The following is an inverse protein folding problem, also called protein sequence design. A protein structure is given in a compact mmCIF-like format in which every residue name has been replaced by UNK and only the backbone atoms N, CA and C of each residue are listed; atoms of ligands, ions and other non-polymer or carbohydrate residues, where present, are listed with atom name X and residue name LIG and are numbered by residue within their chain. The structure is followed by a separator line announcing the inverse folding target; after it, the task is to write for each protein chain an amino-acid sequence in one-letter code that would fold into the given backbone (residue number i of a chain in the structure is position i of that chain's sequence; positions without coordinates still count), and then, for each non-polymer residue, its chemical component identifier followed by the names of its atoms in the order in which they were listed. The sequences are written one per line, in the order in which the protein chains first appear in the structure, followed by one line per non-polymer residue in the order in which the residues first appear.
data_IF_692415015765
#
_entry.id   IF_692415015765
#
_cell.length_a   1.000
_cell.length_b   1.000
_cell.length_c   1.000
_cell.angle_alpha   90.00
_cell.angle_beta   90.00
_cell.angle_gamma   90.00
#
_symmetry.space_group_name_H-M   'P 1'
#
loop_
_entity.id
_entity.type
_entity.pdbx_description
1 polymer ?
#
# COMPACT_ATOMS: atom_id res chain seq x y z
N UNK A 1 29.91 75.53 65.36
CA UNK A 1 29.63 75.71 66.60
C UNK A 1 31.09 76.10 67.00
N UNK A 2 30.83 77.42 67.98
CA UNK A 2 31.71 77.44 69.42
C UNK A 2 32.40 77.86 68.86
N UNK A 3 33.59 78.91 69.49
CA UNK A 3 33.89 80.18 70.06
C UNK A 3 34.71 80.93 69.69
N UNK A 4 35.03 81.88 69.69
CA UNK A 4 34.63 83.39 70.38
C UNK A 4 35.42 83.02 71.64
N UNK A 5 36.25 84.10 71.18
CA UNK A 5 37.14 84.90 72.69
C UNK A 5 38.39 86.33 71.88
N UNK A 6 38.36 87.77 71.60
CA UNK A 6 38.21 88.46 72.85
C UNK A 6 39.14 88.13 73.70
N UNK A 7 39.73 89.18 74.22
CA UNK A 7 40.26 90.56 74.10
C UNK A 7 41.77 90.77 74.54
N UNK A 8 42.17 92.15 74.85
CA UNK A 8 41.88 93.69 74.67
C UNK A 8 42.64 94.42 74.36
N UNK A 9 42.28 96.09 75.02
CA UNK A 9 42.98 97.37 75.10
C UNK A 9 44.70 97.35 75.37
N UNK A 10 45.59 98.40 74.44
CA UNK A 10 45.42 99.78 74.57
C UNK A 10 45.70 100.62 75.94
N UNK A 11 46.52 101.68 76.26
CA UNK A 11 47.14 102.80 75.53
C UNK A 11 48.68 103.05 76.06
N UNK A 12 48.89 104.21 75.03
CA UNK A 12 49.64 104.86 75.67
C UNK A 12 50.71 105.25 76.96
N UNK A 13 52.00 105.82 76.71
CA UNK A 13 53.04 105.95 77.75
C UNK A 13 53.99 107.17 77.01
N UNK A 14 53.83 108.08 77.06
CA UNK A 14 54.87 109.53 76.80
C UNK A 14 54.39 110.69 78.08
N UNK A 15 55.65 111.30 78.92
CA UNK A 15 55.67 112.59 79.05
C UNK A 15 56.98 113.35 78.97
N UNK A 16 56.69 114.56 78.70
CA UNK A 16 57.62 115.81 78.63
C UNK A 16 58.72 115.35 79.78
N UNK A 17 60.06 115.75 79.42
CA UNK A 17 60.17 117.58 79.05
C UNK A 17 60.20 118.64 80.71
N UNK A 18 61.12 118.76 81.31
CA UNK A 18 61.25 119.73 81.87
C UNK A 18 62.60 120.27 82.06
N UNK A 19 62.87 121.56 81.77
CA UNK A 19 64.37 122.28 81.55
C UNK A 19 63.95 123.37 82.61
N UNK A 20 65.14 124.00 83.47
CA UNK A 20 65.96 124.80 83.99
C UNK A 20 67.41 124.59 84.35
N UNK A 21 68.57 124.77 83.92
CA UNK A 21 69.28 126.35 84.29
C UNK A 21 69.75 126.05 85.76
N UNK A 22 71.05 126.77 86.11
CA UNK A 22 71.31 127.79 86.08
C UNK A 22 73.22 127.73 86.13
N UNK A 23 73.85 128.63 84.71
CA UNK A 23 75.23 129.25 85.18
C UNK A 23 76.56 128.67 84.95
N UNK A 24 77.61 129.04 84.54
CA UNK A 24 77.32 130.10 84.53
C UNK A 24 79.36 130.73 83.31
N UNK A 25 79.16 131.66 83.07
CA UNK A 25 80.54 132.56 82.57
C UNK A 25 81.74 131.63 82.44
N UNK A 26 82.44 131.78 81.11
CA UNK A 26 82.45 133.23 80.58
C UNK A 26 83.29 132.78 79.28
N UNK A 27 84.06 133.71 78.31
CA UNK A 27 84.09 135.32 77.78
C UNK A 27 84.96 135.40 76.60
N UNK A 28 84.55 136.82 75.44
CA UNK A 28 85.22 137.08 75.14
C UNK A 28 84.81 136.67 73.46
N UNK A 29 84.58 137.69 72.70
CA UNK A 29 85.21 137.63 71.17
C UNK A 29 84.47 136.98 69.87
N UNK A 30 84.76 137.72 68.99
CA UNK A 30 84.45 137.21 67.35
C UNK A 30 83.15 136.97 66.67
N UNK A 31 82.32 137.77 67.12
CA UNK A 31 80.81 138.47 66.78
C UNK A 31 81.74 138.93 64.57
N UNK A 32 81.48 137.89 63.24
CA UNK A 32 81.08 138.67 62.47
C UNK A 32 80.90 137.24 61.87
N UNK A 33 81.41 135.88 61.64
CA UNK A 33 81.72 135.04 60.67
C UNK A 33 80.75 134.18 60.73
N UNK A 34 79.78 133.97 61.72
CA UNK A 34 79.27 132.78 62.30
C UNK A 34 78.12 132.54 60.95
N UNK A 35 77.79 133.31 60.44
CA UNK A 35 75.86 133.30 59.68
C UNK A 35 75.99 131.88 59.03
N UNK A 36 77.08 132.82 57.86
CA UNK A 36 77.59 131.71 56.67
C UNK A 36 77.88 130.22 57.21
N UNK A 37 78.19 129.59 58.33
CA UNK A 37 78.01 128.51 59.19
C UNK A 37 77.05 127.81 59.48
N UNK A 38 76.06 128.81 60.47
CA UNK A 38 74.77 128.34 60.29
C UNK A 38 74.15 128.39 59.53
N UNK A 39 74.18 128.74 57.93
CA UNK A 39 73.15 128.38 56.80
C UNK A 39 73.55 127.10 56.80
N UNK A 40 75.68 127.16 56.45
CA UNK A 40 75.79 125.62 55.72
C UNK A 40 75.04 124.77 56.82
N UNK A 41 75.30 124.80 57.98
CA UNK A 41 74.73 123.78 59.13
C UNK A 41 72.72 123.71 58.96
N UNK A 42 71.87 124.14 58.45
CA UNK A 42 70.53 124.62 58.10
C UNK A 42 70.75 123.77 56.54
N UNK A 43 71.54 124.24 55.86
CA UNK A 43 71.50 123.64 54.67
C UNK A 43 71.60 122.07 54.28
N UNK A 44 73.10 121.62 54.75
CA UNK A 44 73.19 120.36 55.57
C UNK A 44 72.33 119.34 56.10
N UNK A 45 71.46 120.02 57.13
CA UNK A 45 70.34 119.35 57.79
C UNK A 45 68.76 119.21 56.40
N UNK A 46 68.53 120.07 55.92
CA UNK A 46 67.53 120.07 54.94
C UNK A 46 68.26 119.14 53.78
N UNK A 47 69.44 118.60 53.63
CA UNK A 47 70.32 117.77 52.69
C UNK A 47 69.88 116.90 53.31
N UNK A 48 70.50 116.07 54.68
CA UNK A 48 70.10 115.29 56.00
C UNK A 48 68.77 114.76 55.43
N UNK A 49 68.15 115.40 55.75
CA UNK A 49 66.58 115.68 56.00
C UNK A 49 65.85 114.72 54.60
N UNK A 50 66.41 115.20 53.41
CA UNK A 50 65.98 114.86 52.12
C UNK A 50 66.37 113.53 51.57
N UNK A 51 67.54 113.54 52.16
CA UNK A 51 68.59 111.89 51.89
C UNK A 51 67.71 110.99 53.19
N UNK A 52 67.50 111.31 54.22
CA UNK A 52 66.67 110.58 55.27
C UNK A 52 64.82 110.58 54.52
N UNK A 53 64.75 111.08 53.44
CA UNK A 53 63.27 111.25 53.33
C UNK A 53 63.59 110.09 52.09
N UNK A 54 64.42 110.39 51.39
CA UNK A 54 64.53 109.14 50.33
C UNK A 54 65.00 108.06 50.53
N UNK A 55 66.12 107.83 51.54
CA UNK A 55 66.40 106.26 52.49
C UNK A 55 64.96 105.85 52.47
N UNK A 56 64.24 106.65 53.13
CA UNK A 56 62.80 106.22 54.01
C UNK A 56 61.88 105.45 52.67
N UNK A 57 61.47 106.28 51.32
CA UNK A 57 61.67 105.91 50.49
C UNK A 57 62.12 104.63 49.24
N UNK A 58 63.67 104.54 49.79
CA UNK A 58 63.82 103.21 48.85
C UNK A 58 63.49 102.28 50.06
N UNK A 59 63.19 102.12 51.25
CA UNK A 59 63.16 101.00 52.50
C UNK A 59 61.82 100.39 52.14
N UNK A 60 61.00 101.54 51.98
CA UNK A 60 59.30 100.87 51.90
C UNK A 60 59.18 100.44 50.49
N UNK A 61 60.07 101.63 49.06
CA UNK A 61 60.13 100.14 47.88
C UNK A 61 60.72 99.04 48.20
N UNK A 62 62.06 98.85 48.28
CA UNK A 62 62.20 97.65 48.63
C UNK A 62 61.56 96.50 49.88
N UNK A 63 60.77 96.91 50.77
CA UNK A 63 59.71 96.34 51.38
C UNK A 63 58.45 96.03 50.82
N UNK A 64 57.91 96.51 49.48
CA UNK A 64 57.08 96.64 48.74
C UNK A 64 57.25 95.40 47.66
N UNK A 65 58.83 95.47 47.14
CA UNK A 65 58.97 94.26 46.24
C UNK A 65 59.07 93.12 46.64
N UNK A 66 59.76 93.04 48.02
CA UNK A 66 59.95 91.91 48.79
C UNK A 66 58.28 91.27 48.77
N UNK A 67 57.62 91.91 49.32
CA UNK A 67 55.97 91.51 49.30
C UNK A 67 55.57 90.91 47.97
N UNK A 68 55.57 91.52 47.11
CA UNK A 68 55.45 91.11 45.52
C UNK A 68 56.40 89.89 45.19
N UNK A 69 57.56 89.75 45.41
CA UNK A 69 58.22 88.71 45.45
C UNK A 69 57.73 87.49 46.55
N UNK A 70 57.12 87.74 47.45
CA UNK A 70 57.06 86.96 48.27
C UNK A 70 55.67 86.14 47.95
N UNK A 71 54.76 87.35 47.36
CA UNK A 71 53.11 87.16 46.72
C UNK A 71 53.37 85.58 45.10
N UNK A 72 54.89 86.11 44.55
CA UNK A 72 54.59 85.60 42.97
C UNK A 72 55.26 84.12 43.78
N UNK A 73 56.28 84.22 44.27
CA UNK A 73 57.42 82.62 44.99
C UNK A 73 55.45 82.06 45.41
N UNK A 74 54.65 82.42 46.34
CA UNK A 74 53.60 82.21 46.94
C UNK A 74 53.23 81.42 45.50
N UNK A 75 52.11 82.56 44.73
CA UNK A 75 51.63 81.83 43.63
C UNK A 75 51.86 80.54 42.64
N UNK A 76 53.09 80.96 42.41
CA UNK A 76 54.29 79.73 41.46
C UNK A 76 54.66 78.71 42.27
N UNK A 77 54.29 78.64 43.75
CA UNK A 77 54.42 77.63 44.46
C UNK A 77 52.70 76.39 44.56
N UNK A 78 51.90 77.41 44.59
CA UNK A 78 50.23 77.07 43.97
C UNK A 78 50.34 76.25 42.48
N UNK A 79 50.69 76.80 41.71
CA UNK A 79 50.65 76.82 40.30
C UNK A 79 51.37 75.30 39.98
N UNK A 80 52.90 75.15 41.12
CA UNK A 80 53.53 73.60 40.61
C UNK A 80 52.86 72.76 41.61
N UNK A 81 52.09 72.77 42.62
CA UNK A 81 51.20 71.69 43.28
C UNK A 81 49.78 71.68 42.19
N UNK A 82 49.25 72.31 41.91
CA UNK A 82 48.37 72.40 40.74
C UNK A 82 48.81 71.32 39.61
N UNK A 83 49.68 72.09 38.83
CA UNK A 83 50.30 70.76 38.00
C UNK A 83 50.93 69.68 38.32
N UNK A 84 51.67 69.30 39.30
CA UNK A 84 51.51 68.05 39.69
C UNK A 84 50.72 67.21 40.29
N UNK A 85 49.10 68.02 40.51
CA UNK A 85 48.19 67.73 40.92
C UNK A 85 47.35 66.75 39.04
N UNK A 86 47.61 67.91 38.42
CA UNK A 86 47.06 67.60 37.15
C UNK A 86 47.86 66.44 36.50
N UNK A 87 49.14 66.16 36.23
CA UNK A 87 49.62 65.59 35.99
C UNK A 87 49.66 63.79 36.63
N UNK A 88 49.46 63.62 37.73
CA UNK A 88 48.83 63.05 38.79
C UNK A 88 47.37 61.97 37.91
N UNK A 89 46.48 63.53 37.76
CA UNK A 89 44.67 63.35 37.27
C UNK A 89 45.21 62.49 35.70
N UNK A 90 45.71 62.92 35.30
CA UNK A 90 46.50 62.32 33.51
C UNK A 90 46.70 61.04 33.41
N UNK A 91 48.04 60.66 34.05
CA UNK A 91 48.43 59.15 34.56
C UNK A 91 47.25 58.66 35.30
N UNK A 92 46.01 58.89 36.20
CA UNK A 92 45.06 57.83 36.61
C UNK A 92 44.05 57.56 35.12
N UNK A 93 44.17 58.72 34.20
CA UNK A 93 43.35 58.72 32.96
C UNK A 93 43.95 57.91 32.14
N UNK A 94 45.04 57.81 31.74
CA UNK A 94 46.30 56.77 31.11
C UNK A 94 45.66 55.42 31.44
N UNK A 95 46.64 55.15 32.55
CA UNK A 95 46.18 54.23 33.30
C UNK A 95 44.26 53.65 33.16
N UNK A 96 43.55 54.34 33.43
CA UNK A 96 42.16 53.87 33.07
C UNK A 96 41.88 53.81 31.56
N UNK A 97 42.39 54.74 30.66
CA UNK A 97 42.11 54.15 29.14
C UNK A 97 42.95 52.71 28.98
N UNK A 98 44.13 52.78 29.77
CA UNK A 98 44.69 51.25 28.80
C UNK A 98 44.01 50.33 29.71
N UNK A 99 43.73 50.06 30.73
CA UNK A 99 42.74 49.04 31.75
C UNK A 99 41.52 49.14 30.59
N UNK A 100 40.81 50.00 30.26
CA UNK A 100 39.31 50.07 29.20
C UNK A 100 39.87 49.72 27.70
N UNK A 101 40.97 49.74 27.21
CA UNK A 101 41.46 49.02 26.37
C UNK A 101 42.22 47.55 26.15
N UNK A 102 42.63 47.38 27.04
CA UNK A 102 42.98 45.55 27.14
C UNK A 102 41.41 45.31 27.86
N UNK A 103 40.75 45.88 28.41
CA UNK A 103 39.21 44.97 28.77
C UNK A 103 38.06 44.84 27.37
N UNK A 104 38.17 45.53 26.47
CA UNK A 104 37.29 46.23 24.92
C UNK A 104 38.38 44.85 24.37
N UNK A 105 39.45 44.66 24.16
CA UNK A 105 40.33 43.86 23.31
C UNK A 105 40.31 42.23 23.79
N UNK A 106 39.94 42.27 24.93
CA UNK A 106 39.71 40.48 25.48
C UNK A 106 38.67 40.71 24.95
N UNK A 107 37.37 41.19 25.35
CA UNK A 107 36.08 41.23 25.09
C UNK A 107 35.97 40.95 23.58
N UNK A 108 35.97 41.54 22.68
CA UNK A 108 36.69 41.72 20.98
C UNK A 108 37.03 40.17 20.45
N UNK A 109 38.56 40.03 21.14
CA UNK A 109 38.78 38.43 21.06
C UNK A 109 37.99 36.86 21.20
N UNK A 110 37.12 37.02 22.52
CA UNK A 110 36.30 36.30 22.87
C UNK A 110 34.86 36.26 21.84
N UNK A 111 34.64 37.34 20.94
CA UNK A 111 33.63 37.38 20.18
C UNK A 111 33.81 37.12 18.79
N UNK A 112 35.15 37.39 18.70
CA UNK A 112 35.76 36.85 17.48
C UNK A 112 35.92 35.16 17.65
N UNK A 113 36.44 34.61 18.63
CA UNK A 113 36.23 33.04 19.33
C UNK A 113 34.92 32.33 19.17
N UNK A 114 33.61 32.92 19.32
CA UNK A 114 32.84 32.70 19.37
C UNK A 114 31.79 32.77 17.82
N UNK A 115 32.09 33.69 17.00
CA UNK A 115 31.50 34.16 15.83
C UNK A 115 32.30 32.63 14.99
N UNK A 116 33.67 32.66 15.18
CA UNK A 116 34.38 31.32 14.16
C UNK A 116 33.61 30.13 14.69
N UNK A 117 33.24 29.66 15.98
CA UNK A 117 32.76 28.57 16.69
C UNK A 117 31.27 28.20 15.91
N UNK A 118 30.52 29.43 15.73
CA UNK A 118 29.09 29.34 15.50
C UNK A 118 29.15 29.44 13.43
N UNK A 119 29.99 29.90 13.07
CA UNK A 119 30.34 29.60 11.09
C UNK A 119 31.34 28.21 11.09
N UNK A 120 31.96 27.27 12.31
CA UNK A 120 31.96 25.92 12.25
C UNK A 120 31.06 25.32 12.36
N UNK A 121 30.14 25.22 13.29
CA UNK A 121 28.93 25.10 13.63
C UNK A 121 28.09 24.96 12.82
N UNK A 122 27.44 26.18 12.01
CA UNK A 122 26.88 26.48 10.70
C UNK A 122 27.42 24.89 9.47
N UNK A 123 29.04 25.38 9.23
CA UNK A 123 28.95 24.68 8.25
C UNK A 123 28.65 22.85 8.66
N UNK A 124 29.07 22.24 9.77
CA UNK A 124 29.12 21.20 10.36
C UNK A 124 27.36 20.70 10.11
N UNK A 125 26.32 21.45 10.37
CA UNK A 125 25.12 21.19 10.05
C UNK A 125 24.75 21.38 8.32
N UNK A 126 25.26 22.59 7.79
CA UNK A 126 25.29 22.09 6.49
C UNK A 126 25.25 21.20 5.53
N UNK A 127 26.65 20.96 5.71
CA UNK A 127 27.29 19.61 5.67
C UNK A 127 26.64 18.36 5.58
N UNK A 128 25.90 18.41 6.91
CA UNK A 128 25.31 17.04 7.32
C UNK A 128 23.84 17.32 6.59
N UNK A 129 23.04 18.11 6.70
CA UNK A 129 21.94 18.44 5.99
C UNK A 129 22.00 17.52 4.42
N UNK A 130 23.26 18.55 3.36
CA UNK A 130 23.49 18.19 2.40
C UNK A 130 23.66 16.58 2.21
N UNK A 131 24.30 15.69 2.57
CA UNK A 131 24.48 14.60 3.09
C UNK A 131 23.12 13.83 3.50
N UNK A 132 23.07 14.02 3.84
CA UNK A 132 21.26 13.83 3.98
C UNK A 132 20.27 13.87 3.23
N UNK A 133 20.43 15.15 2.41
CA UNK A 133 19.39 15.07 1.16
C UNK A 133 19.59 14.25 -0.21
N UNK A 134 20.81 14.24 -0.15
CA UNK A 134 22.00 13.50 -1.38
C UNK A 134 21.05 12.10 -0.74
N UNK A 135 20.97 11.24 0.45
CA UNK A 135 20.49 10.02 0.91
C UNK A 135 19.38 9.76 0.79
N UNK A 136 18.57 10.95 0.52
CA UNK A 136 17.01 11.46 1.02
C UNK A 136 16.02 11.06 -0.88
N UNK A 137 17.58 11.63 -1.51
CA UNK A 137 17.36 10.89 -3.35
C UNK A 137 17.60 9.75 -3.39
N UNK A 138 18.83 8.99 -3.33
CA UNK A 138 19.32 8.06 -3.39
C UNK A 138 18.03 6.76 -2.87
N UNK A 139 17.24 6.91 -1.81
CA UNK A 139 16.26 6.35 -1.23
C UNK A 139 15.05 6.75 -2.08
N UNK A 140 14.79 7.68 -2.49
CA UNK A 140 13.59 8.13 -3.22
C UNK A 140 14.10 7.34 -4.91
N UNK A 141 15.26 7.48 -5.35
CA UNK A 141 15.26 7.21 -6.42
C UNK A 141 15.41 5.54 -6.39
N UNK A 142 15.97 5.36 -5.56
CA UNK A 142 15.84 3.42 -5.24
C UNK A 142 14.32 2.77 -5.46
N UNK A 143 13.63 3.36 -4.32
CA UNK A 143 11.39 3.26 -3.94
C UNK A 143 11.14 3.70 -5.62
N UNK A 144 11.46 4.31 -6.38
CA UNK A 144 10.67 4.83 -7.57
C UNK A 144 11.32 3.40 -8.55
N UNK A 145 12.66 2.90 -8.49
CA UNK A 145 13.00 1.52 -9.26
C UNK A 145 12.22 0.67 -8.92
N UNK A 146 12.38 0.04 -7.42
CA UNK A 146 11.68 -0.78 -7.08
C UNK A 146 10.30 -0.89 -7.41
N UNK A 147 9.53 0.32 -7.34
CA UNK A 147 8.11 0.40 -7.76
C UNK A 147 7.95 0.15 -9.52
N UNK A 148 8.92 0.46 -10.00
CA UNK A 148 8.65 0.10 -11.56
C UNK A 148 9.39 -1.07 -11.70
N UNK A 149 9.97 -1.99 -11.20
CA UNK A 149 10.48 -3.26 -11.19
C UNK A 149 8.94 -3.85 -11.00
N UNK A 150 8.37 -3.73 -10.02
CA UNK A 150 7.06 -4.46 -9.38
C UNK A 150 6.06 -4.00 -10.51
N UNK A 151 5.64 -2.92 -10.93
CA UNK A 151 4.99 -2.24 -11.98
C UNK A 151 4.78 -3.65 -13.40
N UNK A 152 6.41 -3.66 -13.56
CA UNK A 152 6.48 -4.60 -14.70
C UNK A 152 6.35 -6.01 -14.50
N UNK A 153 6.69 -6.40 -13.34
CA UNK A 153 6.09 -7.91 -12.80
C UNK A 153 4.71 -8.08 -12.54
N UNK A 154 3.88 -7.08 -12.47
CA UNK A 154 2.48 -7.29 -12.37
C UNK A 154 1.66 -7.04 -14.16
N UNK A 155 2.74 -6.30 -14.72
CA UNK A 155 2.29 -6.72 -16.45
C UNK A 155 2.53 -7.96 -16.35
N UNK A 156 3.62 -8.57 -16.68
CA UNK A 156 4.07 -9.71 -17.38
C UNK A 156 3.14 -10.46 -17.42
N UNK A 157 3.00 -11.00 -15.63
CA UNK A 157 2.06 -11.22 -14.87
C UNK A 157 0.50 -11.76 -15.72
N UNK A 158 0.04 -10.45 -16.17
CA UNK A 158 -1.29 -10.22 -16.49
C UNK A 158 -1.53 -10.51 -18.45
N UNK A 159 -0.26 -10.19 -18.89
CA UNK A 159 0.11 -11.05 -19.80
C UNK A 159 -0.06 -12.19 -19.88
N UNK A 160 0.75 -12.99 -19.41
CA UNK A 160 0.25 -14.43 -18.76
C UNK A 160 -0.73 -14.96 -18.83
N UNK A 161 -1.48 -14.56 -17.73
CA UNK A 161 -3.18 -14.36 -17.33
C UNK A 161 -3.59 -14.33 -18.71
N UNK A 162 -3.49 -13.57 -19.22
CA UNK A 162 -4.28 -12.93 -20.86
C UNK A 162 -3.91 -13.94 -21.95
N UNK A 163 -2.80 -14.64 -21.92
CA UNK A 163 -2.70 -15.00 -22.96
C UNK A 163 -3.22 -16.97 -22.27
N UNK A 164 -3.36 -17.04 -21.47
CA UNK A 164 -3.98 -18.00 -20.04
C UNK A 164 -5.54 -18.41 -20.99
N UNK A 165 -5.89 -17.10 -20.71
CA UNK A 165 -7.28 -17.22 -20.94
C UNK A 165 -7.79 -17.04 -22.27
N UNK A 166 -6.63 -16.87 -23.22
CA UNK A 166 -6.75 -16.82 -24.70
C UNK A 166 -6.76 -18.42 -25.11
N UNK A 167 -5.68 -19.11 -23.97
CA UNK A 167 -5.60 -20.47 -24.86
C UNK A 167 -6.76 -21.10 -24.37
N UNK A 168 -7.38 -21.11 -23.00
CA UNK A 168 -9.04 -21.79 -22.68
C UNK A 168 -9.93 -21.59 -23.70
N UNK A 169 -10.47 -19.81 -24.05
CA UNK A 169 -11.61 -19.60 -25.32
C UNK A 169 -10.86 -20.54 -26.83
N UNK A 170 -10.05 -20.94 -26.53
CA UNK A 170 -9.37 -22.02 -28.25
C UNK A 170 -9.96 -22.91 -27.75
N UNK A 171 -9.69 -23.33 -26.74
CA UNK A 171 -9.70 -24.61 -26.15
C UNK A 171 -11.20 -24.92 -26.24
N UNK A 172 -12.65 -24.01 -25.59
CA UNK A 172 -14.17 -24.14 -25.17
C UNK A 172 -14.42 -23.90 -26.27
N UNK A 173 -13.76 -22.96 -27.80
CA UNK A 173 -14.31 -23.34 -28.44
C UNK A 173 -14.22 -24.13 -29.56
N UNK A 174 -13.50 -24.93 -29.45
CA UNK A 174 -13.00 -26.51 -29.84
C UNK A 174 -13.79 -27.49 -29.16
N UNK A 175 -13.98 -27.39 -28.07
CA UNK A 175 -15.03 -28.53 -27.32
C UNK A 175 -16.23 -28.30 -27.93
N UNK A 176 -16.58 -26.95 -28.20
CA UNK A 176 -17.98 -26.87 -28.77
C UNK A 176 -18.09 -26.98 -30.21
N UNK A 177 -17.08 -26.94 -30.62
CA UNK A 177 -17.03 -27.54 -31.95
C UNK A 177 -16.76 -28.77 -32.66
N UNK A 178 -16.43 -29.73 -31.29
CA UNK A 178 -16.95 -31.34 -31.18
C UNK A 178 -18.04 -31.92 -30.68
N UNK A 179 -18.93 -31.17 -29.86
CA UNK A 179 -19.85 -31.38 -29.24
C UNK A 179 -21.08 -30.98 -30.61
N UNK A 180 -21.13 -30.21 -30.98
CA UNK A 180 -22.07 -29.82 -31.96
C UNK A 180 -21.76 -30.74 -33.12
N UNK A 181 -20.66 -31.13 -33.73
CA UNK A 181 -20.31 -33.01 -34.63
C UNK A 181 -21.38 -33.87 -33.96
N UNK A 182 -20.96 -34.03 -32.77
CA UNK A 182 -21.45 -35.51 -31.89
C UNK A 182 -22.90 -35.34 -31.80
N UNK A 183 -23.71 -33.61 -31.97
CA UNK A 183 -25.03 -33.69 -31.52
C UNK A 183 -25.64 -33.81 -33.49
N UNK A 184 -25.25 -33.44 -34.48
CA UNK A 184 -25.25 -34.15 -35.66
C UNK A 184 -25.30 -35.12 -35.98
N UNK A 185 -24.24 -36.39 -35.24
CA UNK A 185 -24.18 -37.51 -35.59
C UNK A 185 -25.19 -38.50 -34.70
N UNK A 186 -25.25 -37.75 -33.34
CA UNK A 186 -27.09 -38.34 -32.73
C UNK A 186 -28.22 -37.90 -33.66
N UNK A 187 -28.33 -36.70 -34.09
CA UNK A 187 -29.43 -36.38 -35.24
C UNK A 187 -29.77 -37.74 -36.48
N UNK A 188 -28.36 -37.69 -36.74
CA UNK A 188 -28.20 -38.61 -37.86
C UNK A 188 -29.06 -40.10 -37.38
N UNK A 189 -28.03 -40.53 -36.40
CA UNK A 189 -28.22 -41.86 -35.89
C UNK A 189 -29.84 -42.05 -35.50
N UNK A 190 -30.56 -40.96 -34.69
CA UNK A 190 -31.74 -40.98 -34.43
C UNK A 190 -32.88 -41.05 -35.87
N UNK A 191 -32.29 -40.68 -36.83
CA UNK A 191 -33.31 -40.46 -37.78
C UNK A 191 -32.74 -41.74 -38.83
N UNK A 192 -32.01 -42.79 -38.87
CA UNK A 192 -31.76 -44.09 -38.87
C UNK A 192 -32.54 -44.79 -38.20
N UNK A 193 -32.47 -44.70 -36.26
CA UNK A 193 -33.24 -45.39 -35.75
C UNK A 193 -34.87 -45.07 -36.08
N UNK A 194 -35.55 -44.15 -36.67
CA UNK A 194 -36.89 -44.21 -36.68
C UNK A 194 -37.36 -44.62 -38.27
N UNK A 195 -36.35 -44.79 -39.25
CA UNK A 195 -36.31 -45.75 -40.57
C UNK A 195 -36.56 -46.82 -39.84
N UNK A 196 -35.63 -47.53 -39.28
CA UNK A 196 -35.39 -49.21 -38.90
C UNK A 196 -36.32 -49.58 -38.14
N UNK A 197 -37.56 -48.65 -37.21
CA UNK A 197 -38.54 -48.77 -36.33
C UNK A 197 -40.06 -48.57 -36.95
N UNK A 198 -39.84 -48.27 -38.23
CA UNK A 198 -40.84 -47.94 -39.51
C UNK A 198 -40.94 -49.09 -40.05
N UNK A 199 -39.50 -49.58 -40.61
CA UNK A 199 -39.24 -51.13 -41.62
C UNK A 199 -40.18 -52.26 -40.51
N UNK A 200 -39.58 -52.05 -38.89
CA UNK A 200 -40.06 -53.09 -38.33
C UNK A 200 -41.59 -53.58 -38.27
N UNK A 201 -42.21 -52.18 -37.89
CA UNK A 201 -43.51 -51.70 -37.91
C UNK A 201 -43.96 -52.53 -39.43
N UNK A 202 -43.88 -51.64 -40.14
CA UNK A 202 -44.03 -52.90 -41.30
C UNK A 202 -43.85 -54.37 -41.59
N UNK A 203 -42.55 -54.67 -41.64
CA UNK A 203 -42.56 -56.41 -41.40
C UNK A 203 -43.51 -57.18 -40.18
N UNK A 204 -43.92 -56.46 -38.74
CA UNK A 204 -44.53 -56.85 -37.85
C UNK A 204 -46.24 -56.81 -38.44
N UNK A 205 -46.73 -55.76 -39.00
CA UNK A 205 -47.71 -56.05 -40.19
C UNK A 205 -48.06 -57.29 -40.96
N UNK A 206 -46.86 -57.71 -41.66
CA UNK A 206 -46.76 -58.78 -42.61
C UNK A 206 -46.36 -59.96 -41.85
N UNK A 207 -46.18 -60.01 -40.89
CA UNK A 207 -46.00 -61.24 -39.88
C UNK A 207 -47.27 -61.69 -39.25
N UNK A 208 -48.12 -60.34 -38.90
CA UNK A 208 -49.80 -60.76 -38.18
C UNK A 208 -50.32 -61.28 -39.95
N UNK A 209 -50.34 -60.19 -40.66
CA UNK A 209 -51.19 -61.06 -41.87
C UNK A 209 -50.67 -62.68 -42.49
N UNK A 210 -49.55 -62.82 -42.32
CA UNK A 210 -49.21 -64.42 -42.84
C UNK A 210 -49.54 -65.13 -41.46
N UNK A 211 -50.09 -64.85 -39.90
CA UNK A 211 -50.36 -65.52 -39.11
C UNK A 211 -52.15 -66.34 -39.43
N UNK A 212 -52.32 -64.85 -39.70
CA UNK A 212 -54.09 -64.83 -40.04
C UNK A 212 -54.23 -65.89 -41.30
N UNK A 213 -52.96 -65.34 -41.97
CA UNK A 213 -53.38 -66.37 -43.04
C UNK A 213 -53.46 -68.27 -42.93
N UNK A 214 -52.41 -68.51 -42.27
CA UNK A 214 -52.11 -69.66 -41.63
C UNK A 214 -53.06 -70.52 -41.01
N UNK A 215 -54.12 -69.10 -40.18
CA UNK A 215 -55.16 -69.50 -38.81
C UNK A 215 -56.40 -69.72 -39.86
N UNK A 216 -56.46 -69.08 -41.22
CA UNK A 216 -57.59 -69.39 -42.18
C UNK A 216 -57.62 -70.88 -43.03
N UNK A 217 -56.01 -70.89 -43.16
CA UNK A 217 -55.50 -72.24 -43.62
C UNK A 217 -55.94 -73.18 -42.95
N UNK A 218 -55.41 -73.15 -41.58
CA UNK A 218 -55.31 -74.42 -40.83
C UNK A 218 -57.34 -74.95 -40.19
N UNK A 219 -58.13 -73.27 -40.19
CA UNK A 219 -59.43 -73.72 -40.11
C UNK A 219 -60.03 -74.68 -41.59
N UNK A 220 -59.56 -74.03 -42.68
CA UNK A 220 -59.94 -75.12 -44.00
C UNK A 220 -59.61 -76.70 -44.07
N UNK A 221 -58.46 -77.07 -43.23
CA UNK A 221 -57.81 -77.93 -43.13
C UNK A 221 -58.77 -78.63 -41.95
N UNK A 222 -58.86 -78.67 -40.71
CA UNK A 222 -59.86 -78.70 -40.07
C UNK A 222 -61.65 -78.91 -40.12
N UNK A 223 -62.27 -78.07 -41.39
CA UNK A 223 -63.35 -77.92 -41.88
C UNK A 223 -63.43 -79.58 -42.80
N UNK A 224 -62.42 -79.58 -43.73
CA UNK A 224 -62.57 -80.49 -44.70
C UNK A 224 -61.86 -81.70 -43.95
N UNK A 225 -61.15 -82.09 -43.06
CA UNK A 225 -60.93 -83.35 -42.25
C UNK A 225 -62.43 -83.88 -41.79
N UNK A 226 -63.01 -82.76 -41.01
CA UNK A 226 -64.91 -83.40 -40.87
C UNK A 226 -65.41 -83.80 -41.51
N UNK A 227 -65.52 -82.84 -42.80
CA UNK A 227 -66.56 -83.27 -43.80
C UNK A 227 -65.98 -85.10 -44.59
N UNK A 228 -64.75 -85.49 -44.31
CA UNK A 228 -64.07 -86.93 -44.44
C UNK A 228 -63.86 -87.83 -43.54
N UNK A 229 -64.06 -87.27 -42.67
CA UNK A 229 -64.50 -88.01 -41.07
C UNK A 229 -66.39 -88.51 -41.39
N UNK A 230 -66.77 -87.42 -41.64
CA UNK A 230 -68.42 -88.11 -42.11
C UNK A 230 -68.52 -89.04 -43.19
N UNK A 231 -67.75 -88.21 -44.23
CA UNK A 231 -67.65 -89.49 -45.75
C UNK A 231 -67.62 -90.79 -45.65
N UNK A 232 -67.05 -91.54 -43.93
CA UNK A 232 -66.63 -92.85 -43.87
C UNK A 232 -67.50 -93.48 -42.47
N UNK A 233 -68.68 -92.92 -42.28
CA UNK A 233 -69.73 -93.49 -41.44
C UNK A 233 -70.68 -94.10 -41.88
N UNK A 234 -70.77 -94.47 -43.31
CA UNK A 234 -71.66 -95.02 -44.03
C UNK A 234 -71.22 -96.62 -44.08
N UNK A 235 -71.97 -97.43 -44.11
CA UNK A 235 -71.73 -98.75 -44.67
C UNK A 235 -71.25 -99.39 -45.62
N UNK A 236 -70.22 -100.11 -45.58
CA UNK A 236 -69.13 -100.70 -46.64
C UNK A 236 -69.86 -100.59 -47.85
N UNK A 237 -70.11 -100.34 -49.25
CA UNK A 237 -71.09 -100.65 -50.24
C UNK A 237 -70.87 -102.05 -50.50
N UNK A 238 -70.10 -102.60 -50.24
CA UNK A 238 -70.16 -104.09 -50.55
C UNK A 238 -71.24 -104.79 -49.57
N UNK A 239 -71.52 -104.28 -48.56
CA UNK A 239 -72.45 -105.16 -47.17
C UNK A 239 -73.46 -104.31 -47.86
N UNK A 240 -74.34 -103.02 -48.35
CA UNK A 240 -75.35 -102.75 -49.05
C UNK A 240 -75.48 -103.05 -49.76
N UNK A 241 -74.71 -103.86 -51.19
CA UNK A 241 -75.02 -104.47 -52.36
C UNK A 241 -75.48 -105.84 -51.71
N UNK A 242 -74.71 -106.44 -51.25
CA UNK A 242 -74.96 -107.42 -50.38
C UNK A 242 -76.76 -107.72 -49.71
N UNK A 243 -76.84 -106.60 -49.19
CA UNK A 243 -78.26 -106.72 -48.89
C UNK A 243 -79.51 -106.72 -49.50
N UNK A 244 -79.28 -106.40 -50.77
CA UNK A 244 -80.24 -106.41 -52.09
C UNK A 244 -80.15 -107.56 -52.84
N UNK A 245 -79.24 -108.17 -53.00
CA UNK A 245 -78.98 -109.98 -53.44
C UNK A 245 -80.09 -110.79 -53.12
N UNK A 246 -81.38 -111.78 -53.95
CA UNK A 246 -82.23 -112.47 -53.60
C UNK A 246 -81.57 -113.41 -53.32
N UNK A 247 -81.77 -115.03 -52.46
CA UNK A 247 -81.23 -115.95 -51.89
C UNK A 247 -81.41 -116.61 -53.42
N UNK A 248 -80.13 -117.64 -53.42
CA UNK A 248 -79.29 -118.49 -54.73
C UNK A 248 -79.12 -117.35 -55.77
N UNK A 249 -78.92 -116.10 -56.02
CA UNK A 249 -78.76 -115.38 -57.06
C UNK A 249 -76.77 -116.10 -57.24
N UNK A 250 -76.89 -116.10 -58.47
CA UNK A 250 -75.37 -116.48 -58.79
C UNK A 250 -74.51 -115.42 -58.85
N UNK A 251 -73.50 -115.81 -58.64
CA UNK A 251 -72.07 -115.04 -57.88
C UNK A 251 -70.81 -116.40 -58.36
N UNK A 252 -70.04 -115.94 -59.08
CA UNK A 252 -68.98 -116.73 -59.86
C UNK A 252 -67.42 -117.00 -58.60
N UNK A 253 -67.32 -115.05 -58.66
CA UNK A 253 -66.11 -115.04 -57.95
C UNK A 253 -66.06 -113.67 -56.88
N UNK A 254 -65.85 -113.79 -55.38
CA UNK A 254 -65.08 -112.65 -54.42
C UNK A 254 -64.05 -112.39 -54.20
N UNK A 255 -63.52 -110.94 -54.09
CA UNK A 255 -62.53 -110.59 -53.87
C UNK A 255 -62.04 -110.33 -52.60
N UNK A 256 -61.26 -111.24 -51.74
CA UNK A 256 -60.93 -110.50 -50.46
C UNK A 256 -60.06 -109.98 -49.80
N UNK A 257 -59.73 -109.18 -49.22
CA UNK A 257 -58.64 -109.20 -49.34
C UNK A 257 -57.73 -108.82 -50.40
N UNK A 258 -57.94 -108.89 -51.53
CA UNK A 258 -57.42 -108.91 -52.94
C UNK A 258 -57.40 -110.49 -53.49
N UNK A 259 -57.92 -111.78 -52.32
CA UNK A 259 -57.84 -112.74 -52.77
C UNK A 259 -59.12 -113.34 -53.09
N UNK A 260 -58.68 -114.25 -54.38
CA UNK A 260 -60.14 -114.82 -55.21
C UNK A 260 -60.54 -115.79 -54.60
N UNK A 261 -61.44 -115.72 -54.09
CA UNK A 261 -62.60 -117.07 -53.66
C UNK A 261 -63.50 -117.56 -54.74
N UNK A 262 -63.70 -118.55 -54.88
CA UNK A 262 -64.88 -119.20 -56.41
C UNK A 262 -65.69 -119.48 -55.13
N UNK A 263 -66.97 -118.99 -55.91
CA UNK A 263 -68.47 -119.20 -55.02
C UNK A 263 -69.49 -119.73 -56.56
N UNK A 264 -70.62 -120.12 -56.27
CA UNK A 264 -71.52 -120.27 -57.51
C UNK A 264 -72.93 -119.58 -56.95
N UNK A 265 -73.12 -118.83 -56.09
CA UNK A 265 -74.18 -118.60 -55.46
C UNK A 265 -73.91 -117.82 -54.49
N UNK A 266 -75.07 -116.87 -53.94
CA UNK A 266 -74.94 -115.60 -53.05
C UNK A 266 -76.60 -116.46 -51.79
N UNK A 267 -75.86 -117.00 -51.04
CA UNK A 267 -77.68 -117.63 -49.79
C UNK A 267 -77.89 -116.42 -48.85
N UNK A 268 -77.16 -115.69 -48.29
CA UNK A 268 -77.55 -114.58 -47.80
C UNK A 268 -76.41 -113.59 -46.82
N UNK A 269 -76.97 -112.24 -46.38
CA UNK A 269 -75.95 -111.10 -46.19
C UNK A 269 -76.37 -111.62 -44.09
N UNK A 270 -75.86 -111.08 -43.24
CA UNK A 270 -76.06 -111.17 -41.56
C UNK A 270 -75.43 -110.09 -41.26
N UNK A 271 -76.19 -109.24 -41.57
CA UNK A 271 -75.50 -107.51 -41.26
C UNK A 271 -74.81 -107.76 -39.38
N UNK A 272 -76.25 -108.73 -38.56
CA UNK A 272 -75.59 -108.58 -37.17
C UNK A 272 -74.59 -109.16 -36.61
N UNK A 273 -73.75 -110.10 -37.66
CA UNK A 273 -72.28 -110.31 -37.53
C UNK A 273 -70.99 -110.07 -38.73
N UNK A 274 -71.46 -109.31 -39.57
CA UNK A 274 -70.36 -109.15 -40.66
C UNK A 274 -70.75 -109.74 -41.60
N UNK A 275 -71.06 -110.93 -41.78
CA UNK A 275 -70.95 -111.95 -41.96
C UNK A 275 -72.16 -112.31 -43.70
N UNK A 276 -71.42 -112.29 -44.64
CA UNK A 276 -71.55 -112.88 -46.02
C UNK A 276 -71.61 -114.63 -46.43
N UNK A 277 -72.70 -115.12 -46.59
CA UNK A 277 -72.71 -116.63 -47.01
C UNK A 277 -72.76 -116.86 -48.37
N UNK A 278 -72.25 -118.10 -48.89
CA UNK A 278 -72.03 -117.89 -50.22
C UNK A 278 -71.95 -119.75 -50.39
N UNK A 279 -73.13 -120.42 -51.79
CA UNK A 279 -72.24 -121.41 -51.88
C UNK A 279 -71.58 -121.96 -52.85
N UNK A 280 -70.35 -122.78 -52.54
CA UNK A 280 -69.78 -123.32 -53.62
C UNK A 280 -69.70 -125.01 -53.69
N UNK A 281 -70.39 -125.25 -55.00
CA UNK A 281 -70.79 -126.71 -55.18
C UNK A 281 -71.78 -127.18 -54.09
N UNK A 282 -71.31 -127.64 -53.28
CA UNK A 282 -71.74 -128.55 -52.11
C UNK A 282 -71.44 -127.91 -50.44
N UNK A 283 -70.73 -127.10 -50.51
CA UNK A 283 -69.99 -126.45 -49.52
C UNK A 283 -70.62 -124.83 -49.68
N UNK A 284 -70.50 -124.40 -47.95
CA UNK A 284 -71.03 -122.83 -47.59
C UNK A 284 -69.84 -122.84 -47.86
N UNK A 285 -69.50 -121.50 -47.79
CA UNK A 285 -68.59 -120.61 -47.60
C UNK A 285 -69.11 -119.06 -46.68
N UNK A 286 -68.46 -118.74 -45.62
CA UNK A 286 -68.98 -118.05 -45.01
C UNK A 286 -67.32 -116.92 -45.04
N UNK A 287 -68.35 -115.42 -45.52
CA UNK A 287 -66.92 -114.74 -45.79
C UNK A 287 -67.33 -113.00 -45.08
N UNK A 288 -66.27 -112.49 -44.11
CA UNK A 288 -66.77 -111.07 -43.72
C UNK A 288 -66.41 -110.11 -44.55
N UNK A 289 -68.09 -109.59 -44.27
CA UNK A 289 -68.70 -108.75 -45.59
C UNK A 289 -67.89 -107.30 -45.17
N UNK A 290 -66.95 -106.86 -44.57
CA UNK A 290 -66.70 -105.47 -44.48
C UNK A 290 -65.53 -106.09 -45.29
N UNK A 291 -64.50 -106.98 -45.66
CA UNK A 291 -63.54 -107.26 -45.82
C UNK A 291 -63.84 -107.99 -47.20
N UNK A 292 -64.72 -107.57 -48.16
CA UNK A 292 -65.08 -108.11 -49.46
C UNK A 292 -64.99 -106.75 -50.26
N UNK A 293 -63.49 -107.10 -51.68
CA UNK A 293 -63.30 -105.83 -52.11
C UNK A 293 -63.86 -105.70 -53.37
N UNK A 294 -64.59 -106.69 -54.06
CA UNK A 294 -65.26 -106.92 -54.95
C UNK A 294 -65.89 -108.50 -55.22
N UNK A 295 -66.89 -108.59 -56.35
CA UNK A 295 -68.09 -109.57 -56.56
C UNK A 295 -68.24 -109.33 -57.98
N UNK A 296 -68.20 -110.49 -58.53
CA UNK A 296 -67.95 -110.70 -59.96
C UNK A 296 -69.70 -112.02 -60.04
N UNK A 297 -70.52 -111.52 -60.81
CA UNK A 297 -71.51 -112.64 -61.05
C UNK A 297 -71.49 -113.55 -62.19
#
# INVERSE_FOLDING_TARGET
MVAVKSSDWNPQGKPKLFLQSIGNESVHQDLFCHNMEEEKRENQRKEIHHLRKSIKNCHHLLQQMAGNVYSLRRALNHSIKDHIKLQNEVGQHTELEERTKEGLSKKISQLIRKQQLNEHHFLDRFERNEKMNDQLQEELQEQKSSQQVMRREQRNKHQEMDHSLQYLKQHDNRIWGEMERVNQQLQNVNSEVQSVHSEVQDVNAKVLDYQNQTDQRLQSYDERLQEMEDLYKDEHPYVQLLKSLPPNYPVRRLYVNGTIIPVTHFIRNDPSKGMAYFKNDNQIKTIDSEKIDGIIF
#
